data_IF_157360426365
#
_entry.id   IF_157360426365
#
_cell.length_a   1.000
_cell.length_b   1.000
_cell.length_c   1.000
_cell.angle_alpha   90.00
_cell.angle_beta   90.00
_cell.angle_gamma   90.00
#
_symmetry.space_group_name_H-M   'P 1'
#
loop_
_entity.id
_entity.type
_entity.pdbx_description
1 polymer ?
#
# COMPACT_ATOMS: atom_id res chain seq x y z
N UNK A 1 -10.94 1.28 -30.80
CA UNK A 1 -10.66 1.16 -29.14
C UNK A 1 -9.82 0.57 -28.64
N UNK A 2 -8.41 1.00 -28.33
CA UNK A 2 -7.08 0.01 -28.00
C UNK A 2 -7.51 0.06 -26.40
N UNK A 3 -7.83 -1.20 -26.08
CA UNK A 3 -7.92 -2.36 -24.85
C UNK A 3 -6.54 -1.85 -23.62
N UNK A 4 -6.43 -0.44 -22.75
CA UNK A 4 -5.49 -0.08 -21.91
C UNK A 4 -5.00 -1.75 -20.68
N UNK A 5 -4.17 -2.79 -21.42
CA UNK A 5 -3.82 -3.50 -20.38
C UNK A 5 -3.02 -3.56 -19.30
N UNK A 6 -3.34 -3.94 -18.34
CA UNK A 6 -2.97 -3.74 -16.89
C UNK A 6 -1.49 -4.30 -17.26
N UNK A 7 -0.19 -3.24 -16.68
CA UNK A 7 1.31 -4.03 -16.61
C UNK A 7 1.78 -4.51 -15.72
N UNK A 8 0.81 -4.72 -14.39
CA UNK A 8 1.19 -5.02 -13.40
C UNK A 8 0.84 -6.72 -13.43
N UNK A 9 1.60 -7.23 -13.13
CA UNK A 9 1.86 -9.02 -13.03
C UNK A 9 1.69 -9.23 -11.62
N UNK A 10 2.28 -8.54 -10.99
CA UNK A 10 2.12 -9.26 -9.38
C UNK A 10 2.00 -8.19 -8.30
N UNK A 11 1.42 -8.20 -7.33
CA UNK A 11 1.37 -7.33 -6.41
C UNK A 11 1.78 -7.96 -4.89
N UNK A 12 2.20 -7.38 -3.98
CA UNK A 12 2.31 -8.06 -2.53
C UNK A 12 1.30 -7.09 -1.51
N UNK A 13 0.87 -8.24 -0.73
CA UNK A 13 0.13 -7.57 0.18
C UNK A 13 0.84 -6.82 1.52
N UNK A 14 0.03 -5.81 2.18
CA UNK A 14 0.48 -5.24 2.89
C UNK A 14 0.84 -5.82 4.23
N UNK A 15 0.81 -7.02 4.59
CA UNK A 15 1.42 -7.64 5.75
C UNK A 15 2.67 -8.40 5.10
N UNK A 16 2.87 -8.54 4.17
CA UNK A 16 4.03 -8.85 3.21
C UNK A 16 5.21 -7.49 3.51
N UNK A 17 4.53 -6.54 2.75
CA UNK A 17 5.09 -5.42 2.45
C UNK A 17 5.79 -4.83 4.16
N UNK A 18 4.75 -5.21 5.08
CA UNK A 18 5.38 -4.36 6.64
C UNK A 18 6.60 -5.38 7.44
N UNK A 19 6.45 -6.77 6.97
CA UNK A 19 7.64 -7.72 6.93
C UNK A 19 8.75 -7.56 6.45
N UNK A 20 8.99 -7.11 5.33
CA UNK A 20 10.00 -6.71 4.67
C UNK A 20 10.66 -5.09 4.80
N UNK A 21 9.94 -4.71 5.38
CA UNK A 21 10.21 -3.02 6.06
C UNK A 21 10.79 -3.24 6.91
N UNK A 22 9.62 -4.07 7.83
CA UNK A 22 10.28 -3.93 9.55
C UNK A 22 9.53 -3.15 10.19
N UNK A 23 8.03 -2.96 9.36
CA UNK A 23 7.27 -2.33 9.88
C UNK A 23 6.19 -2.62 10.70
N UNK A 24 5.27 -1.70 11.60
CA UNK A 24 4.27 -2.62 12.05
C UNK A 24 3.19 -2.64 11.21
N UNK A 25 2.35 -3.52 11.18
CA UNK A 25 0.98 -3.84 10.45
C UNK A 25 -0.10 -2.97 10.69
N UNK A 26 -0.36 -2.43 11.25
CA UNK A 26 -1.52 -1.74 11.97
C UNK A 26 -1.32 0.06 11.48
N UNK A 27 0.03 0.57 11.88
CA UNK A 27 0.73 1.80 11.68
C UNK A 27 0.75 1.83 9.63
N UNK A 28 1.32 0.49 9.36
CA UNK A 28 1.50 0.44 7.52
C UNK A 28 0.12 0.71 7.27
N UNK A 29 -1.02 0.22 8.06
CA UNK A 29 -2.10 0.50 7.41
C UNK A 29 -2.83 2.30 7.58
N UNK A 30 -2.48 2.46 8.67
CA UNK A 30 -2.94 4.17 8.57
C UNK A 30 -2.37 4.83 7.64
N UNK A 31 -0.96 4.44 7.32
CA UNK A 31 -0.08 5.46 6.14
C UNK A 31 -1.04 5.01 4.54
N UNK A 32 -0.97 3.69 4.53
CA UNK A 32 -1.79 3.42 3.42
C UNK A 32 -2.92 3.71 2.68
N UNK A 33 -3.80 4.00 3.75
CA UNK A 33 -5.04 4.58 3.46
C UNK A 33 -5.34 5.67 3.05
N UNK A 34 -3.55 6.48 2.85
CA UNK A 34 -3.64 7.80 2.17
C UNK A 34 -3.51 7.87 0.32
N UNK A 35 -3.23 6.61 0.26
CA UNK A 35 -2.89 5.98 -1.29
C UNK A 35 -4.25 5.70 -1.76
N UNK A 36 -3.77 6.57 -3.12
CA UNK A 36 -5.10 6.57 -4.32
C UNK A 36 -4.54 5.33 -5.11
N UNK A 37 -5.55 4.68 -5.92
CA UNK A 37 -5.17 3.56 -6.69
C UNK A 37 -4.19 3.95 -8.09
N UNK A 38 -3.91 5.27 -8.10
CA UNK A 38 -3.17 5.68 -8.91
C UNK A 38 -1.54 6.06 -8.31
N UNK A 39 -1.58 5.70 -7.21
CA UNK A 39 -0.36 5.63 -5.97
C UNK A 39 0.20 4.08 -6.30
N UNK A 40 -0.89 3.10 -6.86
CA UNK A 40 -0.28 1.59 -7.43
C UNK A 40 -0.54 1.04 -5.53
N UNK A 41 -1.59 1.67 -5.01
CA UNK A 41 -2.17 0.00 -3.88
C UNK A 41 -3.48 -0.30 -4.85
N UNK A 42 -3.61 -1.75 -4.15
CA UNK A 42 -5.16 -2.37 -5.37
C UNK A 42 -5.59 -3.07 -3.96
N UNK A 43 -6.79 -3.16 -4.11
CA UNK A 43 -7.43 -3.98 -2.73
C UNK A 43 -7.69 -5.75 -3.56
N UNK A 44 -6.99 -6.88 -3.10
CA UNK A 44 -7.70 -7.98 -3.30
C UNK A 44 -8.32 -8.30 -2.16
N UNK A 45 -9.99 -9.04 -3.01
CA UNK A 45 -10.81 -9.95 -1.81
C UNK A 45 -11.00 -11.07 -2.13
N UNK A 46 -10.96 -12.32 -1.04
CA UNK A 46 -11.06 -13.37 -0.87
C UNK A 46 -12.31 -14.23 -0.89
N UNK A 47 -12.13 -15.45 -0.32
CA UNK A 47 -13.40 -16.16 0.27
C UNK A 47 -13.58 -15.66 1.46
N UNK A 48 -14.36 -14.92 1.95
CA UNK A 48 -13.80 -14.47 3.79
C UNK A 48 -13.88 -12.37 3.48
N UNK A 49 -14.31 -11.99 4.91
CA UNK A 49 -14.89 -10.28 4.76
C UNK A 49 -13.59 -9.54 5.23
N UNK A 50 -13.46 -8.12 4.80
CA UNK A 50 -12.36 -7.42 4.62
C UNK A 50 -11.42 -7.52 3.29
N UNK A 51 -11.37 -7.20 2.30
CA UNK A 51 -10.70 -6.52 1.26
C UNK A 51 -9.28 -6.54 2.08
N UNK A 52 -7.98 -6.80 1.09
CA UNK A 52 -6.90 -6.57 1.82
C UNK A 52 -5.97 -5.35 1.01
N UNK A 53 -5.17 -4.57 1.40
CA UNK A 53 -4.31 -3.59 0.90
C UNK A 53 -3.46 -4.39 -0.07
N UNK A 54 -2.99 -5.04 -1.44
CA UNK A 54 -1.76 -5.16 -1.81
C UNK A 54 -1.04 -3.86 -3.19
N UNK A 55 -0.06 -4.33 -3.26
CA UNK A 55 1.25 -2.97 -3.72
C UNK A 55 1.66 -3.62 -5.14
N UNK A 56 1.50 -2.42 -6.01
CA UNK A 56 2.30 -3.04 -6.64
C UNK A 56 3.73 -2.71 -6.57
N UNK A 57 4.62 -2.86 -7.34
CA UNK A 57 6.42 -2.71 -7.25
C UNK A 57 6.58 -0.74 -7.19
N UNK A 58 5.55 0.07 -7.96
CA UNK A 58 5.68 1.61 -7.81
C UNK A 58 4.77 1.67 -6.81
N UNK A 59 3.91 0.85 -5.91
CA UNK A 59 3.46 1.29 -4.89
C UNK A 59 3.86 1.16 -3.91
N UNK A 60 4.81 -0.07 -3.80
CA UNK A 60 5.66 -0.13 -2.75
C UNK A 60 6.53 1.23 -2.51
N UNK A 61 7.05 1.99 -3.67
CA UNK A 61 8.02 3.04 -4.08
C UNK A 61 7.22 4.06 -3.32
N UNK A 62 6.28 4.28 -3.65
CA UNK A 62 5.45 5.43 -2.77
C UNK A 62 5.24 5.21 -1.60
N UNK A 63 4.71 4.06 -1.26
CA UNK A 63 4.30 4.40 0.51
C UNK A 63 5.99 4.11 1.00
N UNK A 64 7.14 3.71 0.12
CA UNK A 64 8.31 4.16 1.37
C UNK A 64 8.73 5.69 1.30
N UNK A 65 8.15 6.72 0.41
CA UNK A 65 8.21 8.56 0.28
C UNK A 65 7.11 8.48 1.70
N UNK A 66 5.85 8.00 1.74
CA UNK A 66 5.03 8.51 2.64
C UNK A 66 5.63 7.81 3.98
N UNK A 67 5.78 6.58 3.73
CA UNK A 67 6.37 6.43 5.42
C UNK A 67 7.69 7.60 5.68
N UNK A 68 8.84 7.60 4.99
CA UNK A 68 10.07 8.56 5.44
C UNK A 68 9.00 10.38 5.69
N UNK A 69 8.02 10.24 5.14
CA UNK A 69 7.46 11.83 5.59
C UNK A 69 6.48 11.76 6.70
N UNK A 70 6.00 10.35 7.56
CA UNK A 70 5.33 10.48 8.12
C UNK A 70 6.38 10.18 9.46
N UNK A 71 7.60 9.80 9.36
CA UNK A 71 8.50 9.40 10.12
C UNK A 71 9.27 10.45 10.86
N UNK A 72 9.67 11.65 9.49
CA UNK A 72 10.00 12.79 10.01
C UNK A 72 9.08 14.02 10.59
N UNK A 73 7.59 13.67 10.91
CA UNK A 73 6.42 13.97 10.70
C UNK A 73 5.83 13.16 11.58
N UNK A 74 5.78 12.83 12.45
CA UNK A 74 4.71 11.98 13.35
C UNK A 74 3.45 12.66 13.69
N UNK A 75 3.45 13.79 14.02
CA UNK A 75 1.78 14.86 14.18
C UNK A 75 1.22 14.73 13.08
N UNK A 76 1.41 14.51 11.70
CA UNK A 76 0.63 14.33 10.54
C UNK A 76 -0.55 13.03 10.90
N UNK A 77 -0.04 12.34 11.78
CA UNK A 77 -0.98 10.74 11.66
C UNK A 77 -1.82 10.99 12.70
N UNK A 78 -2.79 11.53 12.34
CA UNK A 78 -4.19 11.48 13.19
C UNK A 78 -4.79 10.29 13.17
N UNK A 79 -4.68 9.63 13.72
CA UNK A 79 -5.90 8.37 14.09
C UNK A 79 -7.01 9.09 14.79
#
# INVERSE_FOLDING_TARGET
MTTHVNKVHHVTTITKVAKDLGEDEDWLWDIANEMETEDGVIWVYGVGEDGVQAFTDFGIENLIELIKLYKENPGLLKR
#
